data_IF_190226431536
#
_entry.id   IF_190226431536
#
_cell.length_a   1.000
_cell.length_b   1.000
_cell.length_c   1.000
_cell.angle_alpha   90.00
_cell.angle_beta   90.00
_cell.angle_gamma   90.00
#
_symmetry.space_group_name_H-M   'P 1'
#
loop_
_entity.id
_entity.type
_entity.pdbx_description
1 polymer ?
#
# COMPACT_ATOMS: atom_id res chain seq x y z
N UNK A 1 -1.37 -3.77 -21.94
CA UNK A 1 -3.02 -3.51 -21.48
C UNK A 1 -4.26 -3.88 -22.95
N UNK A 2 -3.67 -2.78 -24.05
CA UNK A 2 -4.51 -2.88 -25.54
C UNK A 2 -3.71 -3.76 -26.41
N UNK A 3 -2.68 -4.25 -25.96
CA UNK A 3 -1.76 -4.88 -26.84
C UNK A 3 -0.76 -3.99 -27.69
N UNK A 4 -0.85 -2.66 -27.27
CA UNK A 4 -0.58 -1.70 -28.55
C UNK A 4 -1.06 -1.27 -30.08
N UNK A 5 -2.08 -1.61 -30.12
CA UNK A 5 -3.37 -1.72 -30.84
C UNK A 5 -4.25 -0.70 -30.89
N UNK A 6 -4.93 0.02 -32.08
CA UNK A 6 -5.58 1.28 -32.26
C UNK A 6 -6.92 0.11 -31.88
N UNK A 7 -7.79 0.55 -31.16
CA UNK A 7 -9.76 0.57 -31.19
C UNK A 7 -10.26 1.42 -31.05
N UNK A 8 -11.70 1.48 -31.41
CA UNK A 8 -12.48 2.20 -31.00
C UNK A 8 -12.59 2.78 -29.46
N UNK A 9 -12.89 4.23 -29.53
CA UNK A 9 -12.86 4.73 -28.17
C UNK A 9 -13.58 4.05 -27.05
N UNK A 10 -15.42 3.75 -27.88
CA UNK A 10 -15.92 2.61 -26.98
C UNK A 10 -16.10 1.59 -26.65
N UNK A 11 -14.86 1.04 -27.29
CA UNK A 11 -14.40 -0.45 -26.87
C UNK A 11 -12.95 -0.37 -25.99
N UNK A 12 -12.48 0.48 -26.04
CA UNK A 12 -10.81 0.66 -25.15
C UNK A 12 -11.50 1.06 -23.82
N UNK A 13 -12.64 2.52 -24.15
CA UNK A 13 -12.77 2.41 -22.25
C UNK A 13 -13.51 1.51 -21.57
N UNK A 14 -14.10 1.03 -22.02
CA UNK A 14 -14.99 -0.38 -21.23
C UNK A 14 -13.99 -1.40 -20.92
N UNK A 15 -13.27 -1.83 -21.84
CA UNK A 15 -12.15 -2.68 -22.04
C UNK A 15 -11.36 -1.88 -20.51
N UNK A 16 -10.76 -1.13 -20.63
CA UNK A 16 -9.95 -0.25 -19.37
C UNK A 16 -10.54 -0.10 -18.24
N UNK A 17 -11.81 0.07 -18.05
CA UNK A 17 -12.73 -0.14 -17.00
C UNK A 17 -12.48 -1.06 -15.98
N UNK A 18 -13.14 -2.23 -17.11
CA UNK A 18 -13.03 -3.59 -16.47
C UNK A 18 -12.11 -3.98 -16.30
N UNK A 19 -10.56 -3.83 -16.41
CA UNK A 19 -9.27 -3.63 -16.35
C UNK A 19 -8.44 -3.05 -15.47
N UNK A 20 -8.96 -2.15 -14.57
CA UNK A 20 -8.69 -1.26 -13.93
C UNK A 20 -8.85 -1.41 -12.19
N UNK A 21 -7.60 -1.20 -11.66
CA UNK A 21 -7.85 -1.66 -10.43
C UNK A 21 -7.83 -0.39 -9.85
N UNK A 22 -9.42 0.56 -9.02
CA UNK A 22 -8.60 1.54 -8.66
C UNK A 22 -8.62 1.70 -7.09
N UNK A 23 -7.25 1.96 -6.66
CA UNK A 23 -6.95 1.93 -5.10
C UNK A 23 -7.30 3.82 -4.72
N UNK A 24 -7.33 4.01 -3.36
CA UNK A 24 -7.56 5.49 -3.12
C UNK A 24 -6.88 5.02 -1.51
N UNK A 25 -6.07 6.15 -1.53
CA UNK A 25 -4.90 6.01 -0.08
C UNK A 25 -5.07 7.06 0.58
N UNK A 26 -5.52 6.61 1.81
CA UNK A 26 -5.97 7.36 3.22
C UNK A 26 -4.43 7.76 4.01
N UNK A 27 -3.91 9.17 4.08
CA UNK A 27 -2.83 9.83 4.82
C UNK A 27 -3.05 10.34 5.81
N UNK A 28 -4.24 10.64 6.34
CA UNK A 28 -4.25 11.78 7.16
C UNK A 28 -5.42 10.91 7.63
N UNK A 29 -5.35 11.74 9.46
CA UNK A 29 -6.74 11.63 10.80
C UNK A 29 -8.16 11.55 10.20
N UNK A 30 -8.32 12.67 9.49
CA UNK A 30 -9.49 13.32 8.71
C UNK A 30 -9.62 12.22 7.80
N UNK A 31 -9.30 11.83 6.82
CA UNK A 31 -9.75 10.65 6.03
C UNK A 31 -9.79 9.04 6.75
N UNK A 32 -8.90 9.16 7.49
CA UNK A 32 -9.58 7.19 8.33
C UNK A 32 -11.23 7.97 8.99
N UNK A 33 -11.22 8.78 9.56
CA UNK A 33 -12.64 9.54 9.68
C UNK A 33 -13.68 9.12 9.16
N UNK A 34 -13.42 9.72 7.95
CA UNK A 34 -14.32 9.44 6.19
C UNK A 34 -14.36 7.88 6.16
N UNK A 35 -13.45 7.30 6.28
CA UNK A 35 -13.15 5.94 5.96
C UNK A 35 -14.33 5.24 4.94
N UNK A 36 -15.97 5.13 5.90
CA UNK A 36 -16.75 4.64 5.59
C UNK A 36 -17.40 5.32 4.47
N UNK A 37 -17.37 6.42 4.30
CA UNK A 37 -17.95 7.41 2.71
C UNK A 37 -16.95 7.32 2.15
N UNK A 38 -15.45 7.42 1.98
CA UNK A 38 -14.38 7.12 1.22
C UNK A 38 -15.22 5.91 0.49
N UNK A 39 -15.16 4.42 1.23
CA UNK A 39 -15.32 3.11 0.52
C UNK A 39 -16.57 3.13 0.32
N UNK A 40 -17.41 3.74 0.32
CA UNK A 40 -19.19 3.54 -0.37
C UNK A 40 -19.05 4.04 -1.38
N UNK A 41 -18.07 4.84 -2.02
CA UNK A 41 -18.23 5.45 -3.70
C UNK A 41 -18.25 4.58 -4.40
N UNK A 42 -19.33 4.21 -5.53
CA UNK A 42 -18.64 3.58 -6.54
C UNK A 42 -17.70 3.45 -7.79
N UNK A 43 -17.18 2.59 -7.80
CA UNK A 43 -16.03 2.65 -8.77
C UNK A 43 -14.59 2.61 -7.94
N UNK A 44 -14.66 2.73 -6.54
CA UNK A 44 -13.47 2.38 -6.03
C UNK A 44 -13.46 1.35 -5.91
N UNK A 45 -12.30 0.13 -6.11
CA UNK A 45 -12.23 -1.80 -5.88
C UNK A 45 -11.80 -1.53 -4.48
N UNK A 46 -10.24 -0.55 -3.85
CA UNK A 46 -9.56 -0.76 -2.59
C UNK A 46 -9.38 0.38 -1.82
N UNK A 47 -8.70 0.43 -0.54
CA UNK A 47 -8.51 1.51 0.41
C UNK A 47 -7.38 0.89 0.79
N UNK A 48 -6.66 1.81 0.76
CA UNK A 48 -4.95 1.62 1.07
C UNK A 48 -4.69 2.57 2.21
N UNK A 49 -3.72 2.60 3.32
CA UNK A 49 -3.26 3.37 3.91
C UNK A 49 -2.22 3.56 3.78
N UNK A 50 -1.52 4.34 3.40
CA UNK A 50 -0.14 5.27 3.19
C UNK A 50 0.36 5.31 4.62
N UNK A 51 0.84 4.32 5.59
CA UNK A 51 1.17 4.43 6.74
C UNK A 51 2.51 5.48 6.87
N UNK A 52 3.06 6.07 6.36
CA UNK A 52 4.18 6.71 6.76
C UNK A 52 3.70 8.35 6.85
N UNK A 53 2.70 8.29 5.55
CA UNK A 53 1.94 9.98 5.55
C UNK A 53 1.50 10.16 6.53
N UNK A 54 0.72 9.05 6.81
CA UNK A 54 0.07 9.28 8.19
C UNK A 54 0.09 8.84 9.25
N UNK A 55 1.30 8.44 9.90
CA UNK A 55 2.24 8.41 10.49
C UNK A 55 2.88 10.56 11.01
N UNK A 56 3.26 10.57 9.76
CA UNK A 56 3.74 12.03 9.62
C UNK A 56 2.78 12.59 9.79
N UNK A 57 1.34 12.97 9.61
CA UNK A 57 0.65 13.84 9.82
C UNK A 57 -0.48 13.69 10.57
N UNK A 58 0.15 12.49 11.56
CA UNK A 58 -0.27 12.51 13.09
C UNK A 58 0.92 12.65 14.56
N UNK A 59 2.11 13.24 13.67
CA UNK A 59 3.19 13.68 14.60
C UNK A 59 3.87 12.49 15.07
N UNK A 60 3.39 11.43 14.96
CA UNK A 60 4.35 10.21 15.03
C UNK A 60 5.42 9.13 14.34
N UNK A 61 6.40 10.08 13.68
CA UNK A 61 6.94 9.82 12.54
C UNK A 61 8.00 8.25 12.55
N UNK A 62 7.37 7.29 12.02
CA UNK A 62 8.23 6.13 11.77
C UNK A 62 7.85 5.09 12.79
N UNK A 63 6.31 5.65 13.73
CA UNK A 63 5.98 4.67 14.75
C UNK A 63 4.86 3.98 13.86
N UNK A 64 5.19 2.81 13.46
CA UNK A 64 4.15 1.92 12.40
C UNK A 64 3.33 1.62 13.05
N UNK A 65 3.53 0.66 14.30
CA UNK A 65 3.34 -0.43 15.14
C UNK A 65 2.40 0.82 16.09
N UNK A 66 2.28 2.39 16.84
CA UNK A 66 1.62 2.55 17.37
C UNK A 66 -0.51 2.54 17.19
N UNK A 67 -0.85 2.32 18.74
CA UNK A 67 -1.74 2.20 18.62
C UNK A 67 -2.89 2.60 17.51
N UNK A 68 -2.33 3.77 17.50
CA UNK A 68 -3.81 5.11 16.54
C UNK A 68 -3.43 4.43 15.38
N UNK A 69 -2.53 3.97 14.99
CA UNK A 69 -1.78 3.62 13.13
C UNK A 69 -2.73 2.42 13.72
N UNK A 70 -2.48 1.03 14.34
CA UNK A 70 -3.42 0.15 14.53
C UNK A 70 -4.99 0.27 14.22
N UNK A 71 -5.06 0.92 15.40
CA UNK A 71 -6.52 1.42 14.83
C UNK A 71 -7.06 1.85 13.63
N UNK A 72 -6.19 2.70 12.88
CA UNK A 72 -6.99 3.25 11.98
C UNK A 72 -7.28 1.93 10.78
N UNK A 73 -6.00 1.42 11.07
CA UNK A 73 -6.32 -0.48 9.91
C UNK A 73 -7.64 -0.95 10.18
N UNK A 74 -7.88 -1.08 11.54
CA UNK A 74 -9.50 -1.55 11.98
C UNK A 74 -10.34 -1.23 11.52
N UNK A 75 -10.04 0.50 11.43
CA UNK A 75 -11.68 0.92 11.38
C UNK A 75 -11.45 0.96 9.64
N UNK A 76 -10.83 0.75 9.38
CA UNK A 76 -10.84 0.63 7.17
C UNK A 76 -11.01 -0.56 7.23
N UNK A 77 -11.09 -1.56 7.68
CA UNK A 77 -10.93 -3.13 7.54
C UNK A 77 -12.52 -3.40 7.13
N UNK A 78 -13.05 -2.54 8.63
CA UNK A 78 -14.21 -2.77 8.64
C UNK A 78 -15.18 -1.99 8.00
N UNK A 79 -14.42 -0.45 7.33
CA UNK A 79 -15.26 0.04 6.50
C UNK A 79 -15.32 -0.63 5.03
N UNK A 80 -14.34 -1.25 4.92
CA UNK A 80 -14.10 -2.20 3.67
C UNK A 80 -14.72 -3.58 3.42
N UNK A 81 -14.89 -4.14 4.36
CA UNK A 81 -15.63 -5.37 4.46
C UNK A 81 -16.93 -4.82 4.56
N UNK A 82 -17.73 -4.06 5.09
CA UNK A 82 -18.86 -3.30 5.45
C UNK A 82 -19.40 -3.01 3.67
N UNK A 83 -18.90 -2.23 2.89
CA UNK A 83 -18.99 -1.80 1.65
C UNK A 83 -18.46 -3.00 0.67
N UNK A 84 -18.21 -3.70 0.78
CA UNK A 84 -17.24 -4.74 -0.12
C UNK A 84 -16.26 -4.10 -0.92
N UNK A 85 -15.23 -4.11 -0.28
CA UNK A 85 -13.66 -3.53 -1.02
C UNK A 85 -12.87 -3.92 -0.03
N UNK A 86 -11.96 -3.97 -0.72
CA UNK A 86 -10.65 -4.82 -0.44
C UNK A 86 -9.63 -3.44 0.50
N UNK A 87 -9.28 -3.87 1.29
CA UNK A 87 -7.98 -3.24 2.15
C UNK A 87 -6.89 -3.70 1.67
N UNK A 88 -6.19 -2.66 1.48
CA UNK A 88 -4.42 -2.59 1.22
C UNK A 88 -3.70 -1.61 2.26
N UNK A 89 -2.50 -2.18 2.12
CA UNK A 89 -0.99 -2.11 3.11
C UNK A 89 0.01 -1.24 2.15
N UNK A 90 0.63 0.44 2.71
CA UNK A 90 1.71 0.30 1.95
C UNK A 90 2.15 1.08 2.90
N UNK A 91 4.06 0.84 2.39
CA UNK A 91 4.44 1.30 3.36
C UNK A 91 5.13 1.10 4.55
N UNK A 92 4.96 -0.09 5.31
CA UNK A 92 5.65 -1.27 5.96
C UNK A 92 6.65 -2.34 5.11
N UNK A 93 7.42 -2.22 5.80
CA UNK A 93 8.70 -3.43 5.30
C UNK A 93 8.06 -4.58 6.01
N UNK A 94 8.26 -5.49 5.01
CA UNK A 94 8.35 -7.06 5.83
C UNK A 94 9.17 -7.74 6.66
N UNK A 95 10.37 -6.90 6.22
CA UNK A 95 11.94 -7.56 7.12
C UNK A 95 12.08 -6.36 8.38
N UNK A 96 11.36 -4.98 8.59
CA UNK A 96 11.12 -4.40 9.77
C UNK A 96 9.75 -4.70 10.73
N UNK A 97 9.31 -4.89 9.93
CA UNK A 97 7.49 -5.82 10.95
C UNK A 97 6.87 -6.71 10.48
N UNK A 98 7.21 -7.43 10.36
CA UNK A 98 6.79 -8.45 9.64
C UNK A 98 5.12 -9.42 11.05
N UNK A 99 5.67 -9.02 12.40
CA UNK A 99 4.33 -9.31 12.73
C UNK A 99 3.03 -8.25 12.71
N UNK A 100 3.39 -7.08 12.94
CA UNK A 100 2.56 -6.02 12.49
C UNK A 100 1.73 -6.34 10.63
N UNK A 101 2.44 -6.66 9.50
CA UNK A 101 1.93 -7.23 8.58
C UNK A 101 0.81 -8.20 8.81
N UNK A 102 1.41 -9.15 9.43
CA UNK A 102 0.53 -10.64 9.46
C UNK A 102 -0.76 -9.69 10.51
N UNK A 103 -0.57 -9.15 11.19
CA UNK A 103 -1.70 -8.60 11.71
C UNK A 103 -2.63 -7.92 11.31
N UNK A 104 -2.14 -7.21 10.09
CA UNK A 104 -3.33 -5.93 8.90
C UNK A 104 -3.76 -7.27 7.98
N UNK A 105 -2.75 -7.93 7.60
CA UNK A 105 -3.54 -9.49 7.13
C UNK A 105 -4.86 -10.16 7.59
N UNK A 106 -4.32 -10.26 8.60
CA UNK A 106 -5.16 -10.67 9.95
C UNK A 106 -6.58 -9.90 9.84
N UNK A 107 -6.77 -8.69 9.75
CA UNK A 107 -7.61 -8.16 9.95
C UNK A 107 -8.32 -7.97 8.50
N UNK A 108 -7.94 -8.53 7.32
CA UNK A 108 -8.34 -8.73 6.07
C UNK A 108 -8.08 -7.94 4.98
N UNK A 109 -6.65 -7.23 5.05
CA UNK A 109 -5.81 -7.14 3.79
C UNK A 109 -5.51 -8.47 2.92
N UNK A 110 -6.12 -7.67 1.73
CA UNK A 110 -5.36 -9.00 0.37
C UNK A 110 -4.61 -8.04 -0.31
N UNK A 111 -4.24 -7.40 -0.43
CA UNK A 111 -3.16 -6.77 -1.24
C UNK A 111 -1.94 -6.11 -0.23
N UNK A 112 -0.55 -6.40 -0.64
CA UNK A 112 0.85 -5.43 -0.18
C UNK A 112 1.22 -4.65 -0.50
N UNK A 113 1.39 -3.56 -1.16
CA UNK A 113 2.52 -2.60 -1.67
C UNK A 113 4.16 -3.19 -1.09
N UNK A 114 4.47 -4.28 -1.63
CA UNK A 114 5.83 -4.70 -0.79
C UNK A 114 7.41 -4.14 -0.99
N UNK A 115 7.21 -3.14 -1.62
CA UNK A 115 8.45 -1.86 -1.53
C UNK A 115 8.26 -1.38 -2.91
N UNK A 116 9.55 -0.59 -3.13
CA UNK A 116 9.71 0.38 -3.95
C UNK A 116 11.34 -0.48 -4.93
N UNK A 117 11.41 -0.84 -6.05
CA UNK A 117 12.69 -0.90 -7.21
C UNK A 117 13.98 -0.42 -6.59
N UNK A 118 13.73 0.67 -5.85
CA UNK A 118 14.80 1.87 -6.20
C UNK A 118 15.85 1.32 -4.62
N UNK A 119 15.20 0.65 -3.45
CA UNK A 119 15.21 0.40 -2.19
C UNK A 119 15.90 -1.08 -2.76
N UNK A 120 15.82 -2.01 -3.11
CA UNK A 120 15.86 -3.26 -3.56
C UNK A 120 17.17 -3.15 -4.48
N UNK A 121 17.28 -2.28 -5.41
CA UNK A 121 18.87 -1.52 -6.11
C UNK A 121 19.56 -0.97 -4.77
N UNK A 122 19.53 -0.53 -4.16
CA UNK A 122 20.69 -0.44 -3.27
C UNK A 122 20.82 -0.96 -2.56
N UNK A 123 19.42 -1.81 -1.72
CA UNK A 123 20.35 -2.74 -1.03
C UNK A 123 21.68 -3.89 -1.48
N UNK A 124 21.13 -4.11 -2.97
CA UNK A 124 21.95 -5.36 -3.44
C UNK A 124 23.11 -4.16 -4.22
N UNK A 125 23.26 -3.45 -4.40
CA UNK A 125 24.63 -2.59 -4.58
C UNK A 125 25.39 -2.55 -3.61
N UNK A 126 25.16 -2.23 -2.23
CA UNK A 126 25.47 -1.70 -0.80
C UNK A 126 26.32 -2.70 -0.50
N UNK A 127 25.75 -4.32 -0.73
CA UNK A 127 25.83 -6.18 -0.50
C UNK A 127 27.22 -6.15 -1.47
N UNK A 128 27.03 -5.58 -2.59
CA UNK A 128 28.55 -6.07 -3.81
C UNK A 128 29.39 -4.64 -3.39
N UNK A 129 29.12 -3.73 -3.14
CA UNK A 129 30.24 -2.61 -2.63
C UNK A 129 30.98 -3.38 -0.96
N UNK A 130 30.08 -4.17 -0.17
CA UNK A 130 30.68 -4.67 0.82
C UNK A 130 31.24 -6.03 0.62
N UNK A 131 31.24 -6.72 -0.31
CA UNK A 131 31.58 -7.66 -1.00
C UNK A 131 33.17 -7.50 -1.68
N UNK A 132 32.85 -6.41 -2.04
CA UNK A 132 34.43 -6.07 -3.07
C UNK A 132 35.60 -5.52 -2.29
N UNK A 133 34.94 -4.71 -1.02
CA UNK A 133 36.26 -4.19 -0.49
C UNK A 133 36.67 -5.01 0.73
N UNK A 134 36.08 -6.39 0.62
CA UNK A 134 36.88 -7.71 1.16
C UNK A 134 38.14 -7.89 0.53
N UNK A 135 37.95 -7.60 -0.86
CA UNK A 135 39.56 -8.67 -1.50
C UNK A 135 40.45 -7.65 -1.19
N UNK A 136 41.25 -8.70 -1.00
CA UNK A 136 43.02 -8.72 -0.33
C UNK A 136 43.21 -7.98 -1.97
N UNK A 137 44.07 -6.67 -1.73
CA UNK A 137 44.30 -5.84 -3.34
C UNK A 137 46.13 -5.97 -2.74
N UNK A 138 46.51 -6.80 -2.86
CA UNK A 138 47.90 -7.21 -2.61
C UNK A 138 48.78 -7.09 -4.10
#
# INVERSE_FOLDING_TARGET
QLGYKGMPATVSTSLLNENTLLTVMLETPEAIKNVDAIASVEGIDQVMIGTNDLCATMGIHGQLDHADVINAYQLTADACKKNNKHLAIGGISIHNYPELLQNIVNMGARFILGGADIFTLIAACRSDVQAFRKLDIT
#
